data_IF_954883480419
#
_entry.id   IF_954883480419
#
_cell.length_a   1.000
_cell.length_b   1.000
_cell.length_c   1.000
_cell.angle_alpha   90.00
_cell.angle_beta   90.00
_cell.angle_gamma   90.00
#
_symmetry.space_group_name_H-M   'P 1'
#
loop_
_entity.id
_entity.type
_entity.pdbx_description
1 polymer ?
#
# COMPACT_ATOMS: atom_id res chain seq x y z
N UNK A 1 3.78 1.94 -8.20
CA UNK A 1 5.42 0.92 -8.60
C UNK A 1 4.95 -0.30 -7.42
N UNK A 2 4.60 -0.35 -6.40
CA UNK A 2 4.27 -1.96 -5.77
C UNK A 2 3.32 -2.57 -6.28
N UNK A 3 1.65 -2.18 -7.02
CA UNK A 3 0.98 -2.87 -6.89
C UNK A 3 1.20 -3.51 -8.57
N UNK A 4 2.13 -2.94 -9.25
CA UNK A 4 2.43 -3.42 -10.54
C UNK A 4 3.63 -5.04 -10.28
N UNK A 5 4.14 -4.87 -8.57
CA UNK A 5 5.13 -5.96 -8.44
C UNK A 5 4.72 -7.40 -8.33
N UNK A 6 3.26 -7.95 -8.27
CA UNK A 6 2.75 -8.36 -7.65
C UNK A 6 2.13 -9.19 -9.15
N UNK A 7 1.59 -7.87 -9.84
CA UNK A 7 0.25 -8.15 -11.14
C UNK A 7 1.18 -8.66 -12.15
N UNK A 8 0.27 -9.67 -13.20
CA UNK A 8 1.27 -9.95 -13.63
C UNK A 8 2.72 -10.46 -13.83
N UNK A 9 3.05 -11.05 -12.76
CA UNK A 9 4.55 -11.62 -12.56
C UNK A 9 4.38 -13.09 -13.21
N UNK A 10 6.16 -13.32 -13.71
CA UNK A 10 6.52 -14.98 -13.77
C UNK A 10 6.18 -15.67 -12.10
N UNK A 11 5.61 -16.45 -12.70
CA UNK A 11 5.62 -17.74 -11.49
C UNK A 11 4.24 -16.88 -10.60
N UNK A 12 3.75 -15.81 -10.67
CA UNK A 12 2.67 -15.22 -9.85
C UNK A 12 1.19 -15.96 -9.64
N UNK A 13 0.04 -15.53 -8.99
CA UNK A 13 -1.25 -16.01 -8.49
C UNK A 13 -2.13 -15.04 -9.90
N UNK A 14 -2.56 -15.57 -10.70
CA UNK A 14 -3.69 -15.29 -11.61
C UNK A 14 -4.82 -14.29 -10.83
N UNK A 15 -5.21 -14.46 -9.84
CA UNK A 15 -6.40 -13.66 -9.58
C UNK A 15 -5.73 -12.56 -8.57
N UNK A 16 -4.51 -12.10 -8.94
CA UNK A 16 -4.00 -10.44 -8.42
C UNK A 16 -4.52 -9.68 -9.99
N UNK A 17 -5.45 -8.36 -9.27
CA UNK A 17 -5.53 -7.40 -9.98
C UNK A 17 -4.82 -6.06 -9.54
N UNK A 18 -4.64 -5.00 -10.42
CA UNK A 18 -4.01 -3.90 -9.83
C UNK A 18 -4.72 -2.36 -10.32
N UNK A 19 -4.68 -2.13 -8.99
CA UNK A 19 -5.81 -0.29 -9.54
C UNK A 19 -4.80 0.32 -9.91
N UNK A 20 -4.76 0.98 -11.18
CA UNK A 20 -4.06 1.74 -11.46
C UNK A 20 -4.18 2.82 -11.84
N UNK A 21 -4.73 4.00 -10.91
CA UNK A 21 -5.07 5.01 -10.80
C UNK A 21 -4.56 6.48 -11.50
N UNK A 22 -5.17 6.61 -12.26
CA UNK A 22 -4.38 7.48 -13.11
C UNK A 22 -4.01 9.23 -11.94
N UNK A 23 -4.64 9.11 -11.40
CA UNK A 23 -4.58 10.71 -10.42
C UNK A 23 -3.10 10.61 -9.51
N UNK A 24 -2.96 9.17 -8.81
CA UNK A 24 -2.05 8.74 -7.57
C UNK A 24 -0.60 8.41 -8.52
N UNK A 25 -0.68 8.37 -9.70
CA UNK A 25 0.43 7.81 -10.63
C UNK A 25 1.62 8.99 -10.56
N UNK A 26 2.62 8.90 -10.36
CA UNK A 26 3.90 10.18 -10.45
C UNK A 26 3.87 9.93 -12.04
N UNK A 27 3.85 9.33 -12.93
CA UNK A 27 3.82 9.74 -14.20
C UNK A 27 2.94 10.66 -14.77
N UNK A 28 1.71 11.55 -14.10
CA UNK A 28 0.84 12.26 -14.06
C UNK A 28 1.40 13.62 -13.47
N UNK A 29 2.34 13.55 -12.79
CA UNK A 29 3.29 14.82 -12.02
C UNK A 29 3.09 14.66 -10.59
N UNK A 30 4.39 13.94 -10.24
CA UNK A 30 4.92 13.98 -8.42
C UNK A 30 4.33 15.06 -7.60
N UNK A 31 4.14 16.33 -8.13
CA UNK A 31 3.31 17.03 -6.89
C UNK A 31 1.75 17.24 -7.12
N UNK A 32 0.92 16.63 -8.01
CA UNK A 32 -0.31 16.45 -8.23
C UNK A 32 -0.63 15.18 -7.90
N UNK A 33 0.21 14.05 -7.95
CA UNK A 33 0.09 12.82 -7.47
C UNK A 33 -0.34 13.24 -5.49
N UNK A 34 1.22 13.75 -4.94
CA UNK A 34 1.21 13.97 -3.50
C UNK A 34 0.08 14.54 -3.20
N UNK A 35 -0.28 15.48 -3.91
CA UNK A 35 -1.95 16.30 -3.71
C UNK A 35 -2.98 15.46 -2.86
N UNK A 36 -3.06 14.47 -4.37
CA UNK A 36 -4.47 13.69 -4.37
C UNK A 36 -4.34 12.72 -3.45
N UNK A 37 -3.11 12.14 -2.87
CA UNK A 37 -3.00 11.30 -2.22
C UNK A 37 -3.67 11.63 -1.48
N UNK A 38 -3.15 12.86 -0.78
CA UNK A 38 -3.82 14.12 0.79
C UNK A 38 -5.02 14.26 0.82
N UNK A 39 -5.75 13.80 -0.51
CA UNK A 39 -6.85 14.37 -0.86
C UNK A 39 -8.01 13.74 0.04
N UNK A 40 -8.88 13.85 1.27
CA UNK A 40 -9.82 13.02 1.43
C UNK A 40 -10.84 13.04 0.56
N UNK A 41 -11.61 11.68 1.01
CA UNK A 41 -12.86 11.05 -0.46
C UNK A 41 -11.97 10.57 -1.43
N UNK A 42 -11.12 10.79 -1.69
CA UNK A 42 -9.87 10.16 -3.38
C UNK A 42 -10.05 8.46 -2.98
N UNK A 43 -9.85 8.37 -2.38
CA UNK A 43 -9.68 6.68 -1.98
C UNK A 43 -11.10 6.15 -2.52
N UNK A 44 -12.22 6.82 -1.70
CA UNK A 44 -13.57 6.20 -1.64
C UNK A 44 -13.66 5.97 -3.53
N UNK A 45 -13.46 6.74 -4.02
CA UNK A 45 -14.10 7.18 -5.41
C UNK A 45 -13.40 5.85 -6.07
N UNK A 46 -12.17 5.81 -5.71
CA UNK A 46 -10.97 4.45 -6.76
C UNK A 46 -11.61 3.06 -6.09
N UNK A 47 -11.77 3.38 -4.53
CA UNK A 47 -12.26 1.99 -4.35
C UNK A 47 -13.86 1.03 -5.36
N UNK A 48 -14.83 2.30 -5.18
CA UNK A 48 -16.24 2.50 -6.01
C UNK A 48 -16.20 2.28 -7.06
N UNK A 49 -15.21 2.93 -8.30
CA UNK A 49 -15.18 2.17 -9.43
C UNK A 49 -14.48 1.60 -9.92
N UNK A 50 -13.45 0.51 -9.10
CA UNK A 50 -13.36 -0.36 -9.07
C UNK A 50 -14.32 -2.20 -8.85
N UNK A 51 -15.64 -1.51 -8.29
CA UNK A 51 -16.55 -2.21 -7.66
C UNK A 51 -15.81 -3.32 -6.75
N UNK A 52 -15.02 -2.84 -5.64
CA UNK A 52 -14.19 -3.69 -4.64
C UNK A 52 -15.12 -3.93 -3.53
N UNK A 53 -15.34 -5.45 -3.19
CA UNK A 53 -16.75 -5.76 -2.02
C UNK A 53 -16.44 -7.34 -1.53
N UNK A 54 -17.99 -7.59 -1.16
CA UNK A 54 -17.78 -8.98 -0.80
C UNK A 54 -16.62 -10.14 -1.54
N UNK A 55 -15.79 -10.72 -0.59
CA UNK A 55 -15.23 -12.20 -0.75
C UNK A 55 -13.61 -11.16 -2.21
N UNK A 56 -13.95 -10.03 -1.60
CA UNK A 56 -12.10 -9.22 -2.16
C UNK A 56 -11.37 -9.42 -1.22
N UNK A 57 -10.26 -9.16 -1.36
CA UNK A 57 -9.12 -8.65 -0.73
C UNK A 57 -8.26 -8.11 -1.27
N UNK A 58 -8.47 -6.35 -0.71
CA UNK A 58 -7.77 -5.18 -0.79
C UNK A 58 -6.54 -4.91 -0.16
N UNK A 59 -5.17 -5.30 -0.60
CA UNK A 59 -3.61 -4.75 -0.72
C UNK A 59 -3.43 -3.52 -0.59
N UNK A 60 -3.06 -2.52 0.43
CA UNK A 60 -2.55 -1.60 0.39
C UNK A 60 -1.37 -1.09 0.84
N UNK A 61 -0.56 -0.78 -0.46
CA UNK A 61 0.96 -0.84 0.26
C UNK A 61 1.25 0.79 0.21
N UNK A 62 1.36 1.51 1.20
CA UNK A 62 2.31 2.87 1.66
C UNK A 62 2.71 2.84 2.93
N UNK A 63 4.13 3.32 2.57
CA UNK A 63 5.40 3.35 3.49
C UNK A 63 4.89 4.31 4.46
N UNK A 64 4.14 5.19 4.80
CA UNK A 64 3.79 6.19 5.44
C UNK A 64 2.57 5.74 6.22
N UNK A 65 1.25 5.29 5.77
CA UNK A 65 0.55 4.76 6.53
C UNK A 65 -0.55 6.15 6.90
N UNK A 66 -0.28 7.03 6.81
CA UNK A 66 -1.09 8.09 6.88
C UNK A 66 -2.23 8.86 6.01
N UNK A 67 -1.99 8.62 4.66
CA UNK A 67 -2.39 9.47 3.63
C UNK A 67 -4.11 9.03 3.33
N UNK A 68 -4.64 10.56 3.25
CA UNK A 68 -5.76 10.49 2.93
C UNK A 68 -6.38 9.44 2.25
N UNK A 69 -6.10 9.33 1.05
CA UNK A 69 -6.89 8.54 0.35
C UNK A 69 -6.70 7.10 0.44
N UNK A 70 -5.62 6.69 0.96
CA UNK A 70 -5.04 5.33 1.51
C UNK A 70 -6.29 4.32 2.68
N UNK A 71 -6.27 5.48 3.77
CA UNK A 71 -7.19 5.50 4.80
C UNK A 71 -8.93 5.72 4.22
N UNK A 72 -9.63 6.21 3.19
CA UNK A 72 -10.48 6.43 2.65
C UNK A 72 -10.87 4.89 2.15
N UNK A 73 -9.66 4.37 0.87
CA UNK A 73 -9.89 3.22 0.23
C UNK A 73 -9.75 1.71 1.54
N UNK A 74 -9.08 2.20 2.61
CA UNK A 74 -9.36 0.97 3.45
C UNK A 74 -10.79 0.63 4.03
N UNK A 75 -11.36 2.19 4.64
CA UNK A 75 -12.88 2.20 5.71
C UNK A 75 -13.35 1.85 4.36
N UNK A 76 -13.28 2.28 2.72
CA UNK A 76 -14.73 2.24 1.78
C UNK A 76 -14.70 0.87 1.35
N UNK A 77 -13.31 0.24 1.31
CA UNK A 77 -13.06 -1.79 0.68
C UNK A 77 -13.73 -2.36 2.13
N UNK A 78 -13.76 -2.12 3.50
CA UNK A 78 -14.00 -2.91 4.86
C UNK A 78 -15.69 -2.81 4.94
N UNK A 79 -16.11 -1.49 4.60
CA UNK A 79 -17.95 -0.90 4.63
C UNK A 79 -18.29 -1.77 3.27
N UNK A 80 -17.69 -1.95 2.55
CA UNK A 80 -18.37 -2.79 1.43
C UNK A 80 -18.29 -4.43 1.56
N UNK A 81 -17.51 -4.59 2.74
CA UNK A 81 -17.82 -6.48 3.03
C UNK A 81 -16.05 -6.83 2.28
N UNK A 82 -15.20 -6.24 1.90
CA UNK A 82 -13.51 -6.84 1.76
C UNK A 82 -13.01 -6.86 2.24
N UNK A 83 -11.84 -7.85 2.71
CA UNK A 83 -11.12 -7.75 3.53
C UNK A 83 -10.07 -6.92 3.07
N UNK A 84 -9.26 -6.51 4.66
CA UNK A 84 -8.15 -5.45 3.73
C UNK A 84 -6.52 -5.79 4.25
N UNK A 85 -5.65 -5.63 3.84
CA UNK A 85 -3.76 -5.95 4.28
C UNK A 85 -3.51 -4.64 3.98
N UNK A 86 -3.06 -3.86 5.13
CA UNK A 86 -1.78 -2.62 5.29
C UNK A 86 -0.36 -3.53 5.06
N UNK A 87 0.21 -2.84 4.43
CA UNK A 87 1.56 -2.88 3.74
C UNK A 87 2.35 -1.48 4.11
N UNK A 88 3.01 -1.33 5.31
CA UNK A 88 3.15 -0.21 5.59
C UNK A 88 4.08 -0.25 6.73
N UNK A 89 5.03 1.08 7.64
CA UNK A 89 5.93 0.93 8.64
C UNK A 89 5.13 1.51 9.59
N UNK A 90 4.68 0.94 11.05
CA UNK A 90 4.37 1.15 11.52
C UNK A 90 5.09 2.05 12.28
N UNK A 91 6.61 2.20 12.78
CA UNK A 91 7.88 3.03 13.10
C UNK A 91 7.33 4.42 12.08
N UNK A 92 6.93 4.42 11.11
CA UNK A 92 7.09 5.68 10.16
C UNK A 92 5.66 6.66 10.94
N UNK A 93 4.76 5.32 10.65
CA UNK A 93 3.34 6.13 10.81
C UNK A 93 2.89 6.89 12.12
N UNK A 94 3.65 6.12 13.06
CA UNK A 94 3.47 6.26 14.45
C UNK A 94 4.23 7.82 15.20
N UNK A 95 5.70 7.85 14.24
CA UNK A 95 6.05 8.66 14.81
C UNK A 95 6.22 10.31 14.05
N UNK A 96 4.93 10.20 12.77
CA UNK A 96 4.19 11.54 12.45
C UNK A 96 3.29 11.99 12.92
N UNK A 97 3.34 13.53 13.43
CA UNK A 97 2.33 14.25 14.39
C UNK A 97 1.06 13.89 13.88
N UNK A 98 0.11 13.93 14.77
CA UNK A 98 -1.71 13.65 14.41
C UNK A 98 -1.84 14.95 13.39
N UNK A 99 -1.10 16.39 13.55
CA UNK A 99 -1.95 17.73 12.79
C UNK A 99 -1.18 17.34 11.91
N UNK A 100 -0.07 16.54 10.87
CA UNK A 100 0.33 16.30 9.96
C UNK A 100 -0.38 16.50 8.89
N UNK A 101 -0.57 17.34 7.63
CA UNK A 101 -1.46 17.73 6.47
C UNK A 101 -1.80 16.62 6.06
N UNK A 102 -0.76 16.03 5.51
CA UNK A 102 -1.40 14.87 4.22
C UNK A 102 -2.07 13.58 5.44
N UNK A 103 -2.05 13.80 6.68
CA UNK A 103 -2.95 12.74 7.56
C UNK A 103 -5.04 12.85 7.19
N UNK A 104 -5.14 11.63 7.40
CA UNK A 104 -6.43 11.32 6.98
C UNK A 104 -7.04 12.17 8.33
N UNK A 105 -8.52 12.76 8.20
CA UNK A 105 -9.22 13.67 9.01
C UNK A 105 -9.35 12.41 10.34
N UNK A 106 -9.61 11.24 10.07
CA UNK A 106 -9.77 10.07 11.00
C UNK A 106 -8.59 9.92 12.50
N UNK A 107 -7.41 10.72 12.15
CA UNK A 107 -6.02 10.49 12.67
C UNK A 107 -5.69 9.04 12.65
N UNK A 108 -6.48 8.42 12.36
CA UNK A 108 -6.12 6.57 12.50
C UNK A 108 -4.78 6.14 11.24
N UNK A 109 -3.41 5.87 11.78
CA UNK A 109 -2.70 4.74 10.81
C UNK A 109 -3.15 3.70 9.76
N UNK A 110 -2.83 3.68 8.79
CA UNK A 110 -3.73 2.80 7.91
C UNK A 110 -3.49 0.87 8.41
N UNK A 111 -2.25 0.82 9.41
CA UNK A 111 -2.53 -0.48 10.27
C UNK A 111 -3.45 -0.63 10.81
N UNK A 112 -4.09 0.55 11.70
CA UNK A 112 -4.94 0.54 12.28
C UNK A 112 -6.19 0.44 12.06
N UNK A 113 -5.91 0.78 10.55
CA UNK A 113 -7.99 0.55 9.95
C UNK A 113 -7.56 -0.25 8.99
N UNK A 114 -6.58 -0.90 8.70
CA UNK A 114 -7.13 -2.64 8.20
C UNK A 114 -7.14 -3.84 9.06
N UNK A 115 -7.87 -5.02 8.47
CA UNK A 115 -7.80 -6.16 8.92
C UNK A 115 -6.64 -7.01 9.51
N UNK A 116 -6.06 -6.66 8.39
CA UNK A 116 -4.51 -7.39 8.66
C UNK A 116 -3.11 -6.09 8.15
N UNK A 117 -2.36 -6.44 8.77
CA UNK A 117 -1.00 -5.77 8.03
C UNK A 117 0.16 -6.42 8.23
N UNK A 118 1.10 -5.72 7.35
CA UNK A 118 2.69 -5.79 7.07
C UNK A 118 3.11 -4.77 7.54
N UNK A 119 4.12 -4.83 8.48
CA UNK A 119 4.91 -3.58 8.93
C UNK A 119 6.20 -3.82 8.30
N UNK A 120 6.63 -3.59 7.62
CA UNK A 120 7.50 -3.12 6.32
C UNK A 120 9.29 -2.58 7.04
N UNK A 121 9.14 -2.01 8.13
CA UNK A 121 10.11 -1.30 9.05
C UNK A 121 10.97 -0.43 8.79
N UNK A 122 10.36 0.39 7.45
CA UNK A 122 10.74 1.31 6.75
C UNK A 122 11.03 2.77 7.71
N UNK A 123 12.36 2.91 8.00
CA UNK A 123 12.57 4.01 8.98
C UNK A 123 12.22 5.40 8.45
N UNK A 124 11.93 6.39 9.42
CA UNK A 124 11.58 7.59 9.53
C UNK A 124 12.08 8.37 8.41
N UNK A 125 11.19 9.16 7.17
CA UNK A 125 12.00 9.96 6.31
C UNK A 125 12.66 9.02 4.76
N UNK A 126 12.30 7.54 5.52
CA UNK A 126 12.69 6.71 4.31
C UNK A 126 14.36 6.22 3.38
N UNK A 127 14.49 7.55 3.62
CA UNK A 127 16.00 7.64 3.17
C UNK A 127 17.14 6.94 4.05
N UNK A 128 18.33 6.39 3.60
CA UNK A 128 18.92 5.57 4.67
C UNK A 128 20.56 6.07 4.59
N UNK A 129 20.86 6.22 4.01
CA UNK A 129 22.47 6.77 3.44
C UNK A 129 22.69 7.96 3.36
N UNK A 130 23.88 8.14 4.07
CA UNK A 130 24.37 9.59 4.81
C UNK A 130 25.74 9.62 3.61
N UNK A 131 25.71 10.89 3.19
CA UNK A 131 26.91 11.37 2.40
C UNK A 131 27.72 12.61 3.02
N UNK A 132 28.65 12.18 3.12
CA UNK A 132 29.73 13.42 3.43
C UNK A 132 29.16 14.27 2.80
N UNK A 133 28.94 15.89 3.31
CA UNK A 133 28.79 17.33 2.97
C UNK A 133 27.28 16.97 2.16
N UNK A 134 26.48 16.73 2.43
CA UNK A 134 25.12 16.74 2.24
C UNK A 134 24.29 16.55 3.67
N UNK A 135 23.62 17.51 3.76
CA UNK A 135 22.80 17.86 5.06
C UNK A 135 21.74 16.88 5.27
N UNK A 136 21.40 15.88 4.09
CA UNK A 136 20.04 15.14 3.87
C UNK A 136 20.56 13.77 3.50
N UNK A 137 19.63 12.70 3.70
CA UNK A 137 20.04 11.38 3.88
C UNK A 137 19.31 11.16 1.94
N UNK A 138 20.20 10.15 1.40
CA UNK A 138 20.04 9.74 -0.09
C UNK A 138 19.28 8.42 -0.04
N UNK A 139 18.90 7.45 -0.71
CA UNK A 139 18.50 6.12 -0.90
C UNK A 139 16.90 5.53 -0.22
N UNK A 140 16.13 6.42 -0.53
CA UNK A 140 14.78 5.57 -0.35
C UNK A 140 14.40 4.42 -0.83
N UNK A 141 14.00 3.96 0.56
CA UNK A 141 13.95 2.24 0.86
C UNK A 141 12.55 1.89 0.35
N UNK A 142 11.35 2.84 0.44
CA UNK A 142 10.11 2.50 1.03
C UNK A 142 9.78 1.30 -0.13
N UNK A 143 10.26 1.41 -1.74
CA UNK A 143 9.71 0.24 -2.44
C UNK A 143 10.19 -0.64 -2.40
N UNK A 144 11.74 -1.04 -1.97
CA UNK A 144 12.41 -1.66 -2.25
C UNK A 144 11.53 -2.92 -1.06
N UNK A 145 11.77 -2.31 0.51
CA UNK A 145 11.13 -3.12 1.35
C UNK A 145 9.42 -3.37 1.01
N UNK A 146 8.72 -3.05 0.59
CA UNK A 146 7.12 -3.17 0.62
C UNK A 146 7.15 -3.93 -0.83
N UNK A 147 7.99 -4.50 -2.07
CA UNK A 147 8.02 -5.26 -2.98
C UNK A 147 8.77 -6.45 -2.56
N UNK A 148 9.74 -6.31 -1.90
CA UNK A 148 9.76 -7.45 -0.70
C UNK A 148 9.02 -8.21 0.25
N UNK A 149 8.35 -7.63 1.01
CA UNK A 149 7.18 -7.86 1.73
C UNK A 149 6.04 -8.56 0.80
N UNK A 150 5.64 -7.45 -0.37
CA UNK A 150 4.67 -8.43 -0.98
C UNK A 150 5.55 -9.80 -2.01
N UNK A 151 6.10 -9.35 -2.12
CA UNK A 151 6.48 -11.04 -2.99
C UNK A 151 6.70 -11.82 -2.15
N UNK A 152 6.82 -11.89 -0.90
CA UNK A 152 7.30 -12.88 0.12
C UNK A 152 5.26 -13.09 1.00
N UNK A 153 4.51 -12.69 0.66
CA UNK A 153 3.37 -12.38 0.86
C UNK A 153 2.57 -13.45 -0.16
N UNK A 154 3.05 -13.27 -1.44
CA UNK A 154 2.83 -14.14 -2.56
C UNK A 154 2.82 -15.51 -2.79
N UNK A 155 4.38 -15.42 -2.55
CA UNK A 155 4.99 -17.14 -2.20
C UNK A 155 4.60 -17.75 -1.33
N UNK A 156 4.22 -16.83 0.11
CA UNK A 156 3.63 -17.81 1.20
C UNK A 156 2.24 -18.44 0.65
N UNK A 157 1.22 -17.37 0.06
CA UNK A 157 0.24 -17.49 -0.49
C UNK A 157 0.25 -18.72 -1.05
N UNK A 158 0.98 -19.38 -2.23
CA UNK A 158 1.29 -19.87 -3.33
C UNK A 158 1.33 -21.26 -2.45
N UNK A 159 2.52 -21.18 -1.82
CA UNK A 159 2.88 -22.43 -0.65
C UNK A 159 1.50 -22.91 0.11
N UNK A 160 0.51 -21.91 0.42
CA UNK A 160 -0.48 -22.35 1.26
C UNK A 160 -1.51 -23.08 0.55
N UNK A 161 -1.58 -22.44 -0.75
CA UNK A 161 -2.73 -22.76 -1.77
C UNK A 161 -2.19 -24.01 -2.43
N UNK A 162 -1.14 -24.42 -2.63
CA UNK A 162 -0.39 -26.05 -3.35
C UNK A 162 -0.76 -26.64 -2.04
N UNK A 163 -0.49 -26.58 -0.83
CA UNK A 163 -0.82 -27.68 0.36
C UNK A 163 -2.25 -27.79 0.42
N UNK A 164 -3.10 -27.23 0.21
CA UNK A 164 -4.51 -27.50 0.24
C UNK A 164 -4.91 -27.97 -1.15
N UNK A 165 -4.11 -28.01 -2.08
CA UNK A 165 -4.53 -28.76 -3.45
C UNK A 165 -5.64 -27.42 -4.30
N UNK A 166 -5.50 -26.45 -3.83
CA UNK A 166 -5.72 -25.02 -4.73
C UNK A 166 -5.23 -24.80 -5.90
N UNK A 167 -5.76 -24.91 -7.25
CA UNK A 167 -5.12 -24.86 -8.33
C UNK A 167 -4.81 -23.47 -8.63
N UNK A 168 -3.47 -23.20 -9.11
CA UNK A 168 -2.73 -21.94 -9.37
C UNK A 168 -2.38 -22.76 -11.26
N UNK A 169 -2.89 -20.87 -11.78
CA UNK A 169 -2.37 -21.08 -12.79
C UNK A 169 -0.86 -20.24 -12.96
N UNK A 170 -0.06 -20.59 -13.81
CA UNK A 170 1.13 -19.94 -13.92
C UNK A 170 1.26 -19.16 -15.47
N UNK A 171 2.05 -18.13 -15.53
CA UNK A 171 2.05 -16.71 -16.26
C UNK A 171 3.67 -17.42 -16.89
#
# INVERSE_FOLDING_TARGET
MNAMEIFFRAGGLLHINTILDEGTMLSSGALRSMAIEQTAGYGKIVVEDNGIGSGDLLIIANAYGINAACLDAAFTAKSSGATTIAVTSITHANQIPEDHPARHPSKINLYQACDYYIDTKVPVGDAVIEIDGLDQKMGAVSTLCNAFALNCLMMTAASILKSHEIGRAHV
#
